data_IF_052376785057
#
_entry.id   IF_052376785057
#
_cell.length_a   1.000
_cell.length_b   1.000
_cell.length_c   1.000
_cell.angle_alpha   90.00
_cell.angle_beta   90.00
_cell.angle_gamma   90.00
#
_symmetry.space_group_name_H-M   'P 1'
#
loop_
_entity.id
_entity.type
_entity.pdbx_description
1 polymer ?
#
# COMPACT_ATOMS: atom_id res chain seq x y z
N UNK A 1 1.75 4.95 -9.93
CA UNK A 1 0.43 4.92 -8.42
C UNK A 1 -0.72 5.46 -8.78
N UNK A 2 -1.99 4.81 -8.12
CA UNK A 2 -3.32 5.75 -8.80
C UNK A 2 -3.77 5.85 -6.74
N UNK A 3 -4.17 6.62 -7.07
CA UNK A 3 -5.16 7.31 -5.37
C UNK A 3 -6.65 7.02 -5.81
N UNK A 4 -7.53 6.85 -5.09
CA UNK A 4 -8.88 7.11 -5.76
C UNK A 4 -9.64 6.45 -4.08
N UNK A 5 -11.13 6.33 -4.50
CA UNK A 5 -12.18 6.19 -3.64
C UNK A 5 -12.42 4.64 -3.89
N UNK A 6 -12.52 3.51 -2.46
CA UNK A 6 -12.67 2.51 -2.58
C UNK A 6 -13.59 1.70 -3.90
N UNK A 7 -15.10 2.12 -3.62
CA UNK A 7 -16.03 2.14 -4.80
C UNK A 7 -15.86 1.90 -5.86
N UNK A 8 -14.53 2.81 -6.61
CA UNK A 8 -13.93 2.50 -8.10
C UNK A 8 -13.17 1.83 -8.35
N UNK A 9 -12.66 1.25 -6.99
CA UNK A 9 -11.44 -0.05 -7.46
C UNK A 9 -12.07 -0.91 -8.66
N UNK A 10 -12.90 -1.46 -8.95
CA UNK A 10 -13.47 -2.26 -9.80
C UNK A 10 -13.06 -1.63 -11.89
N UNK A 11 -12.40 -0.12 -11.65
CA UNK A 11 -12.73 0.51 -12.65
C UNK A 11 -11.17 0.45 -13.48
N UNK A 12 -10.35 -0.02 -12.31
CA UNK A 12 -8.86 -0.43 -12.78
C UNK A 12 -8.39 -1.87 -12.79
N UNK A 13 -9.07 -2.40 -13.40
CA UNK A 13 -9.69 -3.74 -14.33
C UNK A 13 -8.52 -3.75 -15.48
N UNK A 14 -7.64 -4.64 -16.04
CA UNK A 14 -7.19 -4.96 -16.84
C UNK A 14 -5.93 -3.76 -17.03
N UNK A 15 -5.02 -2.92 -16.07
CA UNK A 15 -3.97 -2.05 -16.02
C UNK A 15 -3.16 -3.59 -16.25
N UNK A 16 -3.12 -4.22 -14.88
CA UNK A 16 -2.17 -5.69 -15.20
C UNK A 16 -2.75 -6.67 -14.22
N UNK A 17 -2.31 -8.03 -14.79
CA UNK A 17 -3.06 -9.38 -14.31
C UNK A 17 -2.57 -9.36 -12.66
N UNK A 18 -1.65 -9.01 -11.82
CA UNK A 18 -1.30 -8.88 -10.51
C UNK A 18 -2.41 -8.07 -9.83
N UNK A 19 -2.82 -6.97 -10.62
CA UNK A 19 -3.34 -5.54 -9.56
C UNK A 19 -5.26 -6.24 -10.05
N UNK A 20 -5.59 -7.18 -11.37
CA UNK A 20 -6.97 -7.59 -11.59
C UNK A 20 -7.61 -8.76 -10.54
N UNK A 21 -5.82 -9.27 -9.77
CA UNK A 21 -6.55 -10.88 -8.54
C UNK A 21 -6.83 -9.75 -7.33
N UNK A 22 -5.76 -8.36 -7.18
CA UNK A 22 -6.32 -8.07 -5.78
C UNK A 22 -7.54 -7.06 -5.85
N UNK A 23 -8.13 -6.90 -6.92
CA UNK A 23 -9.56 -6.04 -7.04
C UNK A 23 -10.38 -7.18 -6.97
N UNK A 24 -10.15 -8.50 -8.01
CA UNK A 24 -11.44 -9.69 -7.68
C UNK A 24 -11.50 -10.44 -5.97
N UNK A 25 -10.21 -10.31 -5.36
CA UNK A 25 -10.01 -10.48 -4.05
C UNK A 25 -10.99 -9.27 -3.00
N UNK A 26 -10.32 -8.21 -3.29
CA UNK A 26 -10.74 -7.01 -2.73
C UNK A 26 -12.48 -7.24 -2.31
N UNK A 27 -12.97 -7.52 -4.02
CA UNK A 27 -14.75 -7.12 -4.29
C UNK A 27 -15.39 -8.09 -3.91
N UNK A 28 -14.73 -9.41 -3.74
CA UNK A 28 -15.47 -10.80 -3.48
C UNK A 28 -15.52 -11.19 -1.50
N UNK A 29 -14.54 -10.08 -0.61
CA UNK A 29 -14.71 -10.51 0.20
C UNK A 29 -15.06 -9.14 1.38
N UNK A 30 -15.81 -9.34 2.64
CA UNK A 30 -15.58 -8.53 3.70
C UNK A 30 -14.24 -8.41 4.37
N UNK A 31 -13.84 -6.88 3.84
CA UNK A 31 -12.21 -6.64 4.31
C UNK A 31 -12.11 -6.61 6.00
N UNK A 32 -13.52 -6.13 6.43
CA UNK A 32 -13.31 -6.03 8.24
C UNK A 32 -12.85 -7.49 8.48
N UNK A 33 -13.31 -8.64 8.27
CA UNK A 33 -13.60 -10.04 8.49
C UNK A 33 -12.79 -10.75 7.88
N UNK A 34 -11.54 -10.35 7.17
CA UNK A 34 -10.19 -11.08 6.68
C UNK A 34 -9.19 -11.43 8.20
N UNK A 35 -8.78 -12.99 8.32
CA UNK A 35 -7.84 -13.11 9.78
C UNK A 35 -6.76 -12.06 9.04
N UNK A 36 -6.26 -12.03 10.28
CA UNK A 36 -4.86 -11.81 10.54
C UNK A 36 -3.68 -11.68 9.98
N UNK A 37 -2.64 -11.18 9.10
CA UNK A 37 -1.76 -12.06 8.66
C UNK A 37 -1.72 -12.27 7.22
N UNK A 38 -1.40 -13.17 5.95
CA UNK A 38 -1.48 -13.08 5.03
C UNK A 38 -2.63 -14.18 4.55
N UNK A 39 -3.67 -13.43 3.88
CA UNK A 39 -4.23 -13.94 2.85
C UNK A 39 -4.20 -14.48 1.59
N UNK A 40 -3.88 -15.99 1.11
CA UNK A 40 -3.82 -16.59 -0.34
C UNK A 40 -4.77 -15.90 -0.99
N UNK A 41 -3.79 -15.74 -2.55
CA UNK A 41 -4.86 -15.16 -3.52
C UNK A 41 -4.27 -16.46 -4.65
N UNK A 42 -2.90 -15.99 -4.61
CA UNK A 42 -2.04 -16.72 -5.53
C UNK A 42 -0.55 -17.25 -5.38
N UNK A 43 -0.64 -17.76 -4.25
CA UNK A 43 0.92 -18.33 -3.71
C UNK A 43 1.96 -16.98 -3.67
N UNK A 44 2.79 -16.92 -4.03
CA UNK A 44 4.21 -15.67 -4.06
C UNK A 44 3.41 -14.66 -5.58
N UNK A 45 2.43 -14.99 -6.07
CA UNK A 45 2.34 -14.20 -7.08
C UNK A 45 1.40 -12.61 -6.87
N UNK A 46 0.38 -13.58 -5.84
CA UNK A 46 -0.70 -12.64 -5.10
C UNK A 46 -0.84 -12.93 -4.01
N UNK A 47 -1.21 -12.15 -2.94
CA UNK A 47 -1.43 -12.21 -1.54
C UNK A 47 -2.07 -10.91 -0.67
N UNK A 48 -3.20 -11.04 -0.14
CA UNK A 48 -3.68 -9.50 0.67
C UNK A 48 -2.88 -9.80 2.68
N UNK A 49 -2.16 -8.96 2.92
CA UNK A 49 -1.76 -8.87 4.45
C UNK A 49 -2.61 -7.98 5.16
N UNK A 50 -3.39 -8.16 6.35
CA UNK A 50 -4.35 -7.90 6.93
C UNK A 50 -3.37 -7.25 8.04
N UNK A 51 -3.31 -6.37 8.80
CA UNK A 51 -2.26 -5.83 9.59
C UNK A 51 -3.18 -4.97 10.70
N UNK A 52 -2.51 -4.70 11.86
CA UNK A 52 -2.20 -3.13 12.26
C UNK A 52 -1.22 -2.96 12.21
N UNK A 53 -0.95 -1.59 11.74
CA UNK A 53 0.17 -0.88 11.23
C UNK A 53 0.61 0.10 12.50
N UNK A 54 1.59 -0.20 12.89
CA UNK A 54 2.08 1.03 13.97
C UNK A 54 1.87 2.31 13.18
N UNK A 55 1.74 3.85 13.98
CA UNK A 55 1.71 4.74 13.25
C UNK A 55 2.66 5.92 13.89
N UNK A 56 3.53 7.24 13.10
CA UNK A 56 4.70 7.80 14.13
C UNK A 56 4.07 9.10 13.66
N UNK A 57 4.36 10.23 14.47
CA UNK A 57 4.65 11.37 14.31
C UNK A 57 5.29 12.42 12.66
N UNK A 58 6.13 11.25 12.72
CA UNK A 58 6.82 11.60 11.18
C UNK A 58 7.80 10.58 11.05
N UNK A 59 7.84 10.35 9.69
CA UNK A 59 8.85 9.40 9.48
C UNK A 59 9.84 9.86 7.98
N UNK A 60 10.99 9.27 7.45
CA UNK A 60 11.75 9.85 6.61
C UNK A 60 11.52 8.60 5.77
N UNK A 61 11.38 7.68 6.44
CA UNK A 61 11.88 6.24 5.37
C UNK A 61 10.89 5.40 3.96
N UNK A 62 11.77 6.07 3.02
CA UNK A 62 11.02 5.58 2.00
C UNK A 62 10.74 4.21 1.56
N UNK A 63 9.93 3.27 1.14
CA UNK A 63 10.37 1.99 -0.06
C UNK A 63 9.82 1.82 -1.37
N UNK A 64 10.80 1.23 -1.96
CA UNK A 64 10.02 0.65 -3.02
C UNK A 64 9.75 -1.05 -3.33
N UNK A 65 9.26 -1.68 -4.42
CA UNK A 65 9.68 -2.72 -4.55
C UNK A 65 9.90 -2.67 -6.26
N UNK A 66 10.77 -3.82 -6.45
CA UNK A 66 11.29 -4.04 -7.56
C UNK A 66 10.50 -4.83 -9.03
N UNK A 67 9.90 -5.80 -8.16
CA UNK A 67 8.43 -7.22 -8.81
C UNK A 67 6.77 -6.85 -8.32
N UNK A 68 6.54 -6.24 -7.10
CA UNK A 68 5.48 -6.51 -6.59
C UNK A 68 4.72 -4.68 -6.82
N UNK A 69 3.69 -5.06 -7.04
CA UNK A 69 2.83 -3.67 -6.27
C UNK A 69 2.37 -3.65 -5.17
N UNK A 70 2.02 -2.62 -4.49
CA UNK A 70 1.02 -2.65 -2.96
C UNK A 70 -0.08 -2.37 -3.01
N UNK A 71 -1.45 -2.62 -2.83
CA UNK A 71 -2.82 -2.06 -3.17
C UNK A 71 -2.97 -1.83 -1.31
N UNK A 72 -2.77 -0.84 -1.16
CA UNK A 72 -3.27 -0.44 0.52
C UNK A 72 -4.53 0.20 0.39
N UNK A 73 -4.90 -0.18 1.63
CA UNK A 73 -6.56 0.15 1.93
C UNK A 73 -6.67 0.34 3.52
N UNK A 74 -6.91 1.54 4.58
CA UNK A 74 -7.19 1.73 5.57
C UNK A 74 -8.62 1.46 5.97
N UNK A 75 -8.58 0.84 7.15
CA UNK A 75 -9.93 0.03 7.49
C UNK A 75 -10.50 0.91 8.59
N UNK A 76 -9.86 1.44 9.53
CA UNK A 76 -10.35 2.23 10.89
C UNK A 76 -10.12 3.46 10.93
N UNK A 77 -8.38 3.65 10.54
CA UNK A 77 -8.00 5.06 10.99
C UNK A 77 -7.40 5.41 9.78
N UNK A 78 -7.21 6.99 9.53
CA UNK A 78 -6.29 7.31 8.35
C UNK A 78 -4.86 6.89 8.79
N UNK A 79 -3.86 6.99 7.50
CA UNK A 79 -2.57 7.83 7.81
C UNK A 79 -2.24 8.31 6.65
N UNK A 80 -1.24 8.85 6.79
CA UNK A 80 -0.62 10.06 5.75
C UNK A 80 0.59 8.88 4.88
N UNK A 81 0.68 9.38 3.71
CA UNK A 81 1.73 8.07 2.77
C UNK A 81 2.27 9.14 1.68
N UNK A 82 3.24 9.43 2.39
CA UNK A 82 4.27 10.31 1.13
C UNK A 82 4.96 9.97 0.16
N UNK A 83 5.00 10.51 -1.18
CA UNK A 83 5.49 9.98 -2.41
C UNK A 83 6.20 10.92 -3.09
N UNK A 84 7.32 10.25 -3.53
CA UNK A 84 8.53 11.07 -4.24
C UNK A 84 8.74 10.07 -5.43
N UNK A 85 9.29 10.78 -6.58
CA UNK A 85 9.87 10.62 -7.73
C UNK A 85 11.17 10.23 -7.53
N UNK A 86 11.33 8.59 -7.99
CA UNK A 86 12.27 7.76 -7.28
C UNK A 86 14.08 8.25 -7.18
N UNK A 87 13.66 8.51 -8.77
CA UNK A 87 15.17 9.50 -9.29
C UNK A 87 15.61 10.43 -8.27
N UNK A 88 14.94 10.65 -7.31
CA UNK A 88 15.34 11.98 -6.19
C UNK A 88 16.16 10.88 -5.25
N UNK A 89 16.06 10.10 -4.97
CA UNK A 89 16.46 9.02 -3.81
C UNK A 89 17.63 8.02 -4.32
N UNK A 90 18.66 8.15 -3.40
CA UNK A 90 19.42 6.74 -3.85
C UNK A 90 18.93 5.65 -2.54
N UNK A 91 19.22 4.20 -3.19
CA UNK A 91 18.51 3.05 -2.60
C UNK A 91 18.88 2.26 -2.56
N UNK A 92 19.23 1.50 -1.26
CA UNK A 92 19.65 0.18 -0.65
C UNK A 92 18.73 -0.86 -0.86
N UNK A 93 19.32 -1.44 -1.26
CA UNK A 93 18.33 -3.01 -1.62
C UNK A 93 18.35 -4.56 -0.51
N UNK A 94 17.36 -4.96 -0.19
CA UNK A 94 17.00 -5.83 0.21
C UNK A 94 15.82 -7.20 -0.24
N UNK A 95 16.75 -7.53 -1.11
CA UNK A 95 15.85 -8.47 -2.20
C UNK A 95 15.21 -7.86 -3.03
N UNK A 96 13.87 -7.79 -2.97
CA UNK A 96 13.05 -7.20 -3.76
C UNK A 96 12.73 -5.34 -3.54
N UNK A 97 12.45 -5.19 -2.20
CA UNK A 97 12.37 -4.04 -1.63
C UNK A 97 13.89 -3.24 -1.38
N UNK A 98 13.84 -1.94 -1.82
CA UNK A 98 15.05 -0.83 -1.69
C UNK A 98 14.56 0.27 -0.65
N UNK A 99 15.15 0.45 0.13
CA UNK A 99 15.37 1.38 1.23
C UNK A 99 15.99 2.47 1.17
N UNK A 100 15.67 3.79 1.88
CA UNK A 100 16.37 5.19 1.76
C UNK A 100 15.60 6.00 3.03
N UNK A 101 16.43 7.09 3.06
CA UNK A 101 16.16 8.50 3.48
C UNK A 101 15.68 9.85 2.73
N UNK A 102 14.84 10.56 2.85
CA UNK A 102 14.35 11.39 1.98
C UNK A 102 14.04 11.92 2.69
N UNK A 103 13.63 13.43 1.96
CA UNK A 103 12.71 14.73 2.82
C UNK A 103 11.52 14.38 2.48
N UNK A 104 10.57 15.12 3.29
CA UNK A 104 8.84 15.22 2.80
C UNK A 104 8.43 15.25 1.83
N UNK A 105 7.60 14.19 1.15
CA UNK A 105 7.14 14.11 -0.84
C UNK A 105 5.62 15.04 -0.18
N UNK A 106 4.79 14.01 -1.72
CA UNK A 106 3.69 15.11 -1.83
C UNK A 106 2.54 13.85 -1.08
N UNK A 107 2.03 14.88 0.12
CA UNK A 107 1.49 13.44 0.92
C UNK A 107 -0.13 13.49 0.22
N UNK A 108 -0.44 11.69 0.85
CA UNK A 108 -1.93 11.17 0.38
C UNK A 108 -2.06 11.05 1.79
N UNK A 109 -3.55 11.70 1.99
CA UNK A 109 -4.37 11.35 2.87
C UNK A 109 -5.33 10.34 2.58
N UNK A 110 -4.88 9.21 3.23
CA UNK A 110 -5.20 7.71 3.54
C UNK A 110 -6.53 7.34 4.47
N UNK A 111 -7.43 7.89 4.11
CA UNK A 111 -8.66 7.39 4.88
C UNK A 111 -9.45 6.38 4.47
N UNK A 112 -10.51 5.77 6.06
CA UNK A 112 -10.91 4.41 5.39
C UNK A 112 -12.44 4.87 4.27
N UNK A 113 -12.41 4.31 3.06
CA UNK A 113 -13.24 3.93 2.07
C UNK A 113 -12.12 4.57 0.72
N UNK A 114 -11.02 4.82 0.81
CA UNK A 114 -9.75 4.75 0.08
C UNK A 114 -8.95 3.90 -0.44
N UNK A 115 -8.34 4.28 -1.14
CA UNK A 115 -7.68 3.00 -1.40
C UNK A 115 -5.84 3.66 -2.63
N UNK A 116 -5.21 3.34 -2.41
CA UNK A 116 -3.34 3.57 -3.03
C UNK A 116 -2.96 2.04 -3.89
N UNK A 117 -2.31 2.42 -5.21
CA UNK A 117 -1.86 1.70 -4.90
C UNK A 117 -0.49 1.88 -5.81
N UNK A 118 0.92 1.45 -5.10
CA UNK A 118 1.88 1.72 -5.99
C UNK A 118 2.78 0.37 -6.48
N UNK A 119 3.32 0.72 -7.78
CA UNK A 119 3.28 0.11 -8.64
C UNK A 119 5.01 -0.47 -8.52
N UNK A 120 5.40 -1.22 -9.26
CA UNK A 120 7.04 -1.92 -9.33
C UNK A 120 7.63 -0.30 -9.32
N UNK A 121 8.85 0.09 -8.36
CA UNK A 121 9.24 1.80 -8.79
C UNK A 121 8.83 2.61 -8.18
N UNK A 122 7.50 3.20 -7.77
CA UNK A 122 6.77 3.81 -6.74
C UNK A 122 7.44 3.92 -5.57
N UNK A 123 7.88 5.26 -5.38
CA UNK A 123 8.72 5.56 -3.95
C UNK A 123 7.33 6.06 -3.06
N UNK A 124 6.97 4.72 -1.82
CA UNK A 124 6.57 5.78 -0.87
C UNK A 124 6.88 5.65 0.62
N UNK A 125 6.02 6.86 1.47
CA UNK A 125 7.05 6.32 2.82
C UNK A 125 5.44 6.18 4.18
N UNK A 126 5.22 5.02 4.35
CA UNK A 126 4.33 4.46 5.02
C UNK A 126 3.76 5.31 6.36
N UNK A 127 3.14 4.69 7.45
CA UNK A 127 2.54 5.14 8.90
C UNK A 127 2.69 6.15 9.20
N UNK A 128 2.64 7.28 8.76
CA UNK A 128 2.49 8.59 9.46
C UNK A 128 1.06 9.26 9.67
N UNK A 129 0.88 9.34 11.23
CA UNK A 129 -0.08 9.76 11.95
C UNK A 129 -0.45 11.30 11.33
N UNK A 130 -1.65 11.00 10.78
CA UNK A 130 -2.59 12.57 10.46
C UNK A 130 -3.26 13.32 11.74
N UNK A 131 -3.76 12.58 12.81
CA UNK A 131 -4.25 13.54 13.70
C UNK A 131 -4.08 12.94 14.60
N UNK A 132 -2.62 12.11 15.34
CA UNK A 132 -2.19 11.61 16.90
C UNK A 132 -2.58 10.20 17.11
N UNK A 133 -3.35 9.19 16.12
CA UNK A 133 -3.59 8.16 16.39
C UNK A 133 -1.85 7.17 16.36
N UNK A 134 -1.66 6.12 16.93
CA UNK A 134 -0.66 5.16 16.74
C UNK A 134 -0.28 4.32 16.58
N UNK A 135 -1.83 3.90 15.45
CA UNK A 135 -2.42 2.74 14.94
C UNK A 135 -2.99 3.12 13.86
N UNK A 136 -2.95 2.13 12.38
CA UNK A 136 -4.62 1.87 11.93
C UNK A 136 -4.48 0.37 11.61
N UNK A 137 -5.83 -0.32 11.37
CA UNK A 137 -5.86 -1.82 10.74
C UNK A 137 -5.90 -0.86 9.38
N UNK A 138 -5.22 -1.97 8.77
CA UNK A 138 -5.01 -2.11 7.41
C UNK A 138 -5.10 -3.00 6.72
N UNK A 139 -5.13 -3.02 5.18
CA UNK A 139 -5.14 -4.29 3.98
C UNK A 139 -3.78 -3.81 3.17
N UNK A 140 -2.93 -4.58 2.93
CA UNK A 140 -1.46 -4.51 2.15
C UNK A 140 -2.07 -5.70 1.05
N UNK A 141 -2.05 -5.31 0.01
CA UNK A 141 -2.24 -6.48 -0.88
C UNK A 141 -0.63 -6.42 -1.72
N UNK A 142 0.02 -7.10 -2.20
CA UNK A 142 0.96 -7.49 -2.77
C UNK A 142 0.50 -8.94 -4.11
N UNK A 143 0.93 -8.16 -5.54
CA UNK A 143 0.70 -8.65 -6.66
C UNK A 143 1.99 -8.62 -7.33
N UNK A 144 2.64 -9.61 -8.29
CA UNK A 144 3.64 -9.44 -9.79
C UNK A 144 2.72 -8.87 -10.48
N UNK A 145 3.68 -8.03 -11.47
CA UNK A 145 2.75 -7.40 -12.45
C UNK A 145 2.40 -7.94 -13.71
#
# INVERSE_FOLDING_TARGET
MIFDTLNRLGQYRGICAGLDKLIDFTLAHDLNALPAGRNEIDGDNAWMNANVAPLVPETDLYERHLEHLDLQIPLDAGEIITVRPVEELEWDFEGETGFTHGPAGTALHMVPGTFAVFFPGDAHNCGISEAGQTSCRKLVGKAKL
#
